data_IF_134990071030
#
_entry.id   IF_134990071030
#
_cell.length_a   1.000
_cell.length_b   1.000
_cell.length_c   1.000
_cell.angle_alpha   90.00
_cell.angle_beta   90.00
_cell.angle_gamma   90.00
#
_symmetry.space_group_name_H-M   'P 1'
#
loop_
_entity.id
_entity.type
_entity.pdbx_description
1 polymer ?
#
# COMPACT_ATOMS: atom_id res chain seq x y z
N UNK A 1 12.85 31.60 22.49
CA UNK A 1 11.74 31.10 23.39
C UNK A 1 10.52 31.81 22.93
N UNK A 2 9.63 31.23 21.53
CA UNK A 2 8.38 31.21 21.12
C UNK A 2 7.87 30.04 20.81
N UNK A 3 6.70 29.29 21.48
CA UNK A 3 6.73 28.13 20.69
C UNK A 3 5.58 27.94 20.16
N UNK A 4 5.51 27.63 19.11
CA UNK A 4 3.77 27.03 18.60
C UNK A 4 3.65 25.57 17.87
N UNK A 5 3.32 24.28 18.41
CA UNK A 5 3.12 23.40 17.95
C UNK A 5 1.57 23.85 17.25
N UNK A 6 1.95 23.47 16.39
CA UNK A 6 0.83 23.42 14.82
C UNK A 6 0.70 22.18 14.04
N UNK A 7 -0.04 21.27 14.28
CA UNK A 7 -0.17 20.20 12.92
C UNK A 7 -1.17 21.05 11.82
N UNK A 8 -0.32 21.47 10.94
CA UNK A 8 -0.53 21.76 9.81
C UNK A 8 -1.59 21.29 9.03
N UNK A 9 -3.27 20.98 9.13
CA UNK A 9 -3.83 20.31 8.46
C UNK A 9 -4.90 21.74 7.95
N UNK A 10 -5.09 21.37 6.58
CA UNK A 10 -6.32 22.04 6.43
C UNK A 10 -7.64 21.61 6.57
N UNK A 11 -8.40 21.51 7.83
CA UNK A 11 -10.25 21.13 7.98
C UNK A 11 -10.56 22.06 6.83
N UNK A 12 -11.20 21.31 5.94
CA UNK A 12 -11.93 21.69 4.88
C UNK A 12 -13.45 20.91 5.04
N UNK A 13 -14.41 21.55 5.68
CA UNK A 13 -15.93 21.22 6.19
C UNK A 13 -16.12 19.66 6.88
N UNK A 14 -15.26 20.21 8.60
CA UNK A 14 -15.36 19.51 9.66
C UNK A 14 -15.82 18.11 9.64
N UNK A 15 -15.11 18.21 8.26
CA UNK A 15 -14.55 16.09 8.23
C UNK A 15 -12.98 15.56 8.61
N UNK A 16 -12.53 15.44 9.45
CA UNK A 16 -11.56 14.07 9.99
C UNK A 16 -10.98 13.68 8.41
N UNK A 17 -10.20 14.27 7.42
CA UNK A 17 -9.67 13.84 6.00
C UNK A 17 -8.80 12.60 6.41
N UNK A 18 -8.62 11.61 6.14
CA UNK A 18 -7.94 10.70 5.91
C UNK A 18 -7.14 11.21 4.89
N UNK A 19 -5.68 10.74 5.31
CA UNK A 19 -4.89 11.55 4.16
C UNK A 19 -5.16 11.30 2.93
N UNK A 20 -4.99 12.69 2.14
CA UNK A 20 -4.78 12.78 0.37
C UNK A 20 -3.93 12.16 0.37
N UNK A 21 -4.22 11.09 -0.83
CA UNK A 21 -3.52 10.33 -1.27
C UNK A 21 -1.90 11.48 -2.05
N UNK A 22 -1.07 10.17 -1.85
CA UNK A 22 0.34 10.93 -2.56
C UNK A 22 0.58 11.78 -3.64
N UNK A 23 -0.44 11.81 -4.73
CA UNK A 23 -0.79 12.39 -5.68
C UNK A 23 -1.32 13.75 -5.30
N UNK A 24 -2.22 13.96 -4.47
CA UNK A 24 -2.70 15.28 -3.99
C UNK A 24 -1.66 16.10 -3.13
N UNK A 25 -0.96 15.15 -2.14
CA UNK A 25 -0.08 15.76 -1.71
C UNK A 25 1.36 16.10 -2.57
N UNK A 26 1.86 15.99 -3.50
CA UNK A 26 2.84 16.06 -4.50
C UNK A 26 2.44 17.79 -4.88
N UNK A 27 1.18 17.62 -5.46
CA UNK A 27 0.51 19.02 -5.91
C UNK A 27 0.85 20.47 -5.45
N UNK A 28 0.96 20.01 -4.16
CA UNK A 28 0.81 21.25 -2.60
C UNK A 28 2.56 21.94 -2.74
N UNK A 29 3.55 21.23 -3.27
CA UNK A 29 4.97 21.75 -2.80
C UNK A 29 6.04 21.10 -4.01
N UNK A 30 5.93 22.16 -5.54
CA UNK A 30 7.08 21.81 -6.04
C UNK A 30 8.38 22.09 -5.62
N UNK A 31 9.23 20.70 -5.42
CA UNK A 31 10.93 21.14 -5.68
C UNK A 31 11.88 20.80 -3.81
N UNK A 32 11.40 19.51 -3.29
CA UNK A 32 11.57 19.40 -2.68
C UNK A 32 12.01 17.74 -2.78
N UNK A 33 13.62 17.24 -2.38
CA UNK A 33 13.67 15.80 -2.94
C UNK A 33 13.02 14.76 -2.10
N UNK A 34 12.39 14.75 -1.31
CA UNK A 34 11.18 14.48 -0.53
C UNK A 34 9.80 14.03 -1.39
N UNK A 35 9.47 15.83 -1.98
CA UNK A 35 8.41 14.98 -2.79
C UNK A 35 8.46 14.31 -4.05
N UNK A 36 10.35 14.33 -4.74
CA UNK A 36 10.00 13.22 -5.92
C UNK A 36 10.70 12.01 -5.29
N UNK A 37 10.73 11.87 -3.63
CA UNK A 37 10.58 10.08 -3.32
C UNK A 37 9.61 9.84 -3.11
N UNK A 38 8.63 10.87 -2.07
CA UNK A 38 7.22 9.93 -2.34
C UNK A 38 6.65 10.31 -2.79
N UNK A 39 6.79 10.85 -4.40
CA UNK A 39 6.06 10.21 -5.84
C UNK A 39 6.98 9.52 -6.58
N UNK A 40 8.04 9.32 -5.99
CA UNK A 40 8.51 8.01 -7.01
C UNK A 40 8.70 6.64 -6.33
N UNK A 41 7.66 6.51 -4.87
CA UNK A 41 8.14 5.56 -4.73
C UNK A 41 6.59 4.22 -5.12
N UNK A 42 5.77 4.85 -5.17
CA UNK A 42 4.34 4.59 -5.67
C UNK A 42 4.71 3.82 -6.93
N UNK A 43 5.73 4.67 -7.77
CA UNK A 43 5.70 4.47 -9.59
C UNK A 43 6.75 2.91 -9.34
N UNK A 44 7.90 2.83 -8.41
CA UNK A 44 8.47 1.84 -8.34
C UNK A 44 8.10 0.30 -8.13
N UNK A 45 6.88 0.69 -7.17
CA UNK A 45 6.05 -0.30 -6.68
C UNK A 45 4.83 -0.76 -7.73
N UNK A 46 4.37 0.22 -8.40
CA UNK A 46 3.52 -0.21 -9.93
C UNK A 46 3.92 -1.22 -10.49
N UNK A 47 5.59 -0.67 -10.76
CA UNK A 47 6.35 -1.82 -11.95
C UNK A 47 6.33 -2.84 -11.35
N UNK A 48 6.70 -3.39 -9.94
CA UNK A 48 7.01 -4.41 -9.73
C UNK A 48 5.79 -5.20 -9.60
N UNK A 49 4.52 -4.28 -9.03
CA UNK A 49 3.13 -5.05 -9.29
C UNK A 49 2.95 -6.05 -10.48
N UNK A 50 3.56 -5.03 -11.63
CA UNK A 50 3.47 -5.60 -12.89
C UNK A 50 3.63 -6.66 -13.14
N UNK A 51 5.40 -6.87 -13.10
CA UNK A 51 6.14 -7.85 -13.05
C UNK A 51 5.42 -8.91 -12.09
N UNK A 52 4.90 -8.90 -10.93
CA UNK A 52 4.75 -10.28 -10.23
C UNK A 52 3.32 -10.56 -10.66
N UNK A 53 2.61 -10.02 -11.40
CA UNK A 53 0.93 -10.15 -12.14
C UNK A 53 1.16 -11.03 -13.04
N UNK A 54 2.93 -11.07 -14.21
CA UNK A 54 3.32 -11.74 -14.89
C UNK A 54 3.59 -12.79 -14.57
N UNK A 55 4.35 -12.56 -13.84
CA UNK A 55 4.65 -14.20 -12.92
C UNK A 55 3.63 -14.98 -12.44
N UNK A 56 2.08 -13.83 -11.92
CA UNK A 56 1.29 -14.95 -11.42
C UNK A 56 0.35 -15.37 -13.07
N UNK A 57 0.45 -14.69 -13.92
CA UNK A 57 -0.24 -15.72 -15.54
C UNK A 57 0.52 -16.90 -15.47
N UNK A 58 2.24 -17.34 -15.03
CA UNK A 58 2.50 -18.66 -15.11
C UNK A 58 1.80 -19.51 -14.18
N UNK A 59 1.73 -18.75 -13.32
CA UNK A 59 1.70 -19.60 -11.24
C UNK A 59 0.96 -19.16 -11.31
N UNK A 60 -0.59 -19.37 -11.51
CA UNK A 60 -1.51 -18.37 -10.52
C UNK A 60 -1.95 -19.05 -9.72
N UNK A 61 -2.06 -20.12 -9.00
CA UNK A 61 -2.04 -20.59 -7.38
C UNK A 61 -0.63 -20.49 -6.81
N UNK A 62 0.35 -19.74 -6.95
CA UNK A 62 1.64 -19.56 -6.12
C UNK A 62 1.09 -19.16 -5.57
N UNK A 63 1.24 -19.64 -3.70
CA UNK A 63 0.86 -18.63 -2.65
C UNK A 63 1.92 -17.51 -2.77
N UNK A 64 3.14 -18.06 -2.54
CA UNK A 64 4.27 -16.56 -2.62
C UNK A 64 4.21 -15.30 -3.45
N UNK A 65 3.55 -15.31 -4.63
CA UNK A 65 3.55 -14.74 -5.86
C UNK A 65 2.04 -14.06 -5.18
N UNK A 66 0.97 -14.27 -4.79
CA UNK A 66 0.28 -14.17 -4.18
C UNK A 66 0.53 -13.26 -2.82
N UNK A 67 0.72 -13.94 -2.25
CA UNK A 67 1.08 -12.83 -0.67
C UNK A 67 1.84 -11.47 -1.03
N UNK A 68 2.51 -11.74 -2.01
CA UNK A 68 3.58 -10.57 -2.56
C UNK A 68 3.39 -9.10 -3.38
N UNK A 69 2.19 -10.02 -4.04
CA UNK A 69 0.98 -8.52 -4.55
C UNK A 69 0.19 -8.16 -3.60
N UNK A 70 0.08 -9.51 -2.43
CA UNK A 70 -0.90 -8.43 -1.77
C UNK A 70 -0.31 -7.50 -1.08
N UNK A 71 0.73 -7.69 -0.33
CA UNK A 71 1.93 -6.46 -0.03
C UNK A 71 2.05 -5.15 -0.65
N UNK A 72 2.23 -5.87 -1.93
CA UNK A 72 2.53 -4.53 -2.73
C UNK A 72 1.57 -3.59 -2.77
N UNK A 73 0.24 -4.54 -3.58
CA UNK A 73 -1.13 -3.42 -3.31
C UNK A 73 -1.36 -2.85 -2.38
N UNK A 74 -1.51 -3.41 -0.97
CA UNK A 74 -1.37 -2.81 0.25
C UNK A 74 -0.50 -1.42 0.53
N UNK A 75 0.59 -1.45 -0.06
CA UNK A 75 1.93 -0.31 -0.04
C UNK A 75 1.32 0.79 -1.11
N UNK A 76 0.76 0.29 -2.39
CA UNK A 76 -0.06 1.47 -2.98
C UNK A 76 -1.04 2.06 -2.73
N UNK A 77 -1.78 1.61 -1.52
CA UNK A 77 -3.02 1.80 -0.94
C UNK A 77 -4.60 1.52 -2.22
N UNK A 78 -4.19 0.62 -2.92
CA UNK A 78 -4.86 -0.41 -3.17
C UNK A 78 -5.82 -1.43 -2.79
N UNK A 79 -6.26 -1.27 -1.30
CA UNK A 79 -6.76 -2.34 -0.71
C UNK A 79 -7.78 -2.85 -1.23
N UNK A 80 -8.74 -3.09 -1.50
CA UNK A 80 -9.61 -4.31 -2.10
C UNK A 80 -8.56 -5.20 -2.83
N UNK A 81 -7.31 -4.48 -3.78
CA UNK A 81 -6.82 -5.61 -4.39
C UNK A 81 -5.57 -6.40 -3.33
N UNK A 82 -5.06 -5.65 -2.53
CA UNK A 82 -4.45 -6.43 -1.11
C UNK A 82 -5.49 -7.63 -0.46
N UNK A 83 -6.60 -7.29 -0.43
CA UNK A 83 -7.47 -8.04 0.26
C UNK A 83 -7.72 -9.60 -0.50
N UNK A 84 -8.30 -9.01 -1.83
CA UNK A 84 -8.43 -10.38 -3.05
C UNK A 84 -7.38 -11.27 -2.95
N UNK A 85 -5.92 -10.83 -3.17
CA UNK A 85 -4.54 -11.61 -3.45
C UNK A 85 -4.53 -12.26 -2.46
N UNK A 86 -4.28 -11.38 -0.52
CA UNK A 86 -4.59 -12.23 -0.04
C UNK A 86 -5.42 -13.45 1.05
N UNK A 87 -7.06 -12.97 0.49
CA UNK A 87 -7.64 -14.28 0.18
C UNK A 87 -7.32 -15.79 -0.30
N UNK A 88 -7.22 -14.97 -1.65
CA UNK A 88 -6.22 -16.37 -2.50
C UNK A 88 -5.32 -17.30 -1.89
N UNK A 89 -4.42 -16.68 -1.47
CA UNK A 89 -3.59 -17.21 -0.60
C UNK A 89 -3.54 -17.85 0.52
N UNK A 90 -4.71 -17.29 1.08
CA UNK A 90 -5.32 -18.18 2.35
C UNK A 90 -6.20 -18.99 2.67
N UNK A 91 -6.61 -18.73 0.88
CA UNK A 91 -7.28 -20.41 0.71
C UNK A 91 -6.33 -21.11 0.26
N UNK A 92 -5.45 -21.16 -0.55
CA UNK A 92 -4.95 -21.96 -1.48
C UNK A 92 -3.76 -23.02 0.41
N UNK A 93 -3.45 -22.33 1.06
CA UNK A 93 -3.07 -22.96 2.73
C UNK A 93 -3.20 -21.88 3.87
N UNK A 94 -4.12 -22.06 4.78
CA UNK A 94 -4.50 -21.40 5.93
C UNK A 94 -3.31 -21.62 6.55
N UNK A 95 -3.06 -22.87 6.91
CA UNK A 95 -2.13 -23.03 8.20
C UNK A 95 -0.38 -22.39 7.54
N UNK A 96 0.10 -21.71 5.93
CA UNK A 96 1.18 -20.99 5.85
C UNK A 96 1.48 -20.30 6.65
N UNK A 97 2.75 -20.42 7.25
CA UNK A 97 3.21 -19.56 8.70
C UNK A 97 3.09 -18.21 8.03
N UNK A 98 3.81 -17.46 7.02
CA UNK A 98 3.70 -16.41 6.20
C UNK A 98 2.15 -15.68 5.92
N UNK A 99 1.16 -16.23 5.58
CA UNK A 99 -0.18 -15.91 5.82
C UNK A 99 -0.79 -15.70 7.13
N UNK A 100 -0.18 -16.50 8.20
CA UNK A 100 -0.81 -16.68 9.59
C UNK A 100 -0.24 -14.77 9.44
N UNK A 101 1.00 -14.45 9.62
CA UNK A 101 2.12 -13.51 10.19
C UNK A 101 1.26 -12.29 9.45
N UNK A 102 0.95 -12.38 8.33
CA UNK A 102 0.52 -10.92 7.59
C UNK A 102 -1.04 -10.73 7.71
N UNK A 103 -1.76 -11.81 7.94
CA UNK A 103 -2.87 -12.00 8.87
C UNK A 103 -3.18 -11.26 9.70
N UNK A 104 -2.15 -11.72 10.92
CA UNK A 104 -2.14 -11.10 12.22
C UNK A 104 -1.62 -9.30 12.28
N UNK A 105 -0.85 -8.83 11.43
CA UNK A 105 -0.10 -7.71 10.80
C UNK A 105 -0.67 -6.93 10.27
N UNK A 106 -0.78 -7.20 8.62
CA UNK A 106 -1.27 -6.24 8.07
C UNK A 106 -3.01 -6.11 7.63
N UNK A 107 -3.37 -7.14 7.76
CA UNK A 107 -4.79 -7.65 7.49
C UNK A 107 -5.78 -7.84 8.54
N UNK A 108 -5.09 -7.45 9.52
CA UNK A 108 -5.87 -7.99 11.14
C UNK A 108 -7.16 -9.04 10.95
N UNK A 109 -6.94 -10.08 10.59
CA UNK A 109 -7.67 -11.29 10.05
C UNK A 109 -7.18 -12.43 11.07
#
# INVERSE_FOLDING_TARGET
MVGLGGSFWPVVDGRLNLAPSAQEKAAWWPGSKETEEWVSRPDRLRAEILKWEKVLQDRPYDQGVLLQLAVLNWQVYEEQKALEYFARAKYLDPNNAEVRRLGESIFLF
#
